data_IF_531589919285
#
_entry.id   IF_531589919285
#
_cell.length_a   1.000
_cell.length_b   1.000
_cell.length_c   1.000
_cell.angle_alpha   90.00
_cell.angle_beta   90.00
_cell.angle_gamma   90.00
#
_symmetry.space_group_name_H-M   'P 1'
#
loop_
_entity.id
_entity.type
_entity.pdbx_description
1 polymer ?
#
# COMPACT_ATOMS: atom_id res chain seq x y z
N UNK A 1 23.65 0.41 10.51
CA UNK A 1 22.92 -0.79 8.86
C UNK A 1 22.24 0.18 7.90
N UNK A 2 21.56 -0.41 6.96
CA UNK A 2 20.43 0.20 6.35
C UNK A 2 19.21 -0.54 6.24
N UNK A 3 18.24 0.62 5.60
CA UNK A 3 16.62 -0.07 6.17
C UNK A 3 16.50 -0.76 4.71
N UNK A 4 16.03 -1.65 4.16
CA UNK A 4 15.26 -2.38 3.20
C UNK A 4 14.06 -1.98 3.58
N UNK A 5 13.02 -1.94 2.14
CA UNK A 5 12.82 -1.34 1.54
C UNK A 5 11.46 -2.85 0.86
N UNK A 6 10.10 -2.80 1.50
CA UNK A 6 8.91 -3.26 0.33
C UNK A 6 8.27 -2.40 -0.28
N UNK A 7 8.19 -2.38 -1.43
CA UNK A 7 6.87 -1.16 -2.21
C UNK A 7 6.25 -1.93 -2.73
N UNK A 8 4.67 -1.87 -3.48
CA UNK A 8 4.22 -2.14 -4.39
C UNK A 8 4.36 -1.36 -5.95
N UNK A 9 4.85 -1.88 -6.69
CA UNK A 9 5.08 -1.78 -7.94
C UNK A 9 4.26 -1.78 -9.02
N UNK A 10 2.80 -2.27 -8.94
CA UNK A 10 1.71 -1.78 -9.98
C UNK A 10 0.19 -1.09 -9.11
N UNK A 11 -0.59 -1.07 -9.03
CA UNK A 11 -2.01 -0.49 -8.56
C UNK A 11 -2.32 -0.97 -7.44
N UNK A 12 -1.39 -0.99 -6.67
CA UNK A 12 -1.40 -1.54 -4.92
C UNK A 12 -2.15 -3.01 -5.28
N UNK A 13 -2.48 -3.73 -3.76
CA UNK A 13 -2.71 -5.30 -3.82
C UNK A 13 -2.20 -6.38 -4.43
N UNK A 14 -1.00 -6.07 -4.61
CA UNK A 14 0.12 -7.24 -5.18
C UNK A 14 0.60 -8.41 -4.15
N UNK A 15 -0.48 -8.36 -3.18
CA UNK A 15 -0.02 -9.26 -2.17
C UNK A 15 1.08 -8.85 -1.10
N UNK A 16 1.95 -7.84 -1.11
CA UNK A 16 2.82 -7.55 -0.35
C UNK A 16 2.47 -8.17 0.78
N UNK A 17 1.44 -8.46 1.80
CA UNK A 17 1.06 -8.91 2.92
C UNK A 17 2.09 -10.01 3.54
N UNK A 18 1.97 -10.85 2.00
CA UNK A 18 2.84 -12.48 2.63
C UNK A 18 4.31 -12.37 2.62
N UNK A 19 4.76 -11.46 1.90
CA UNK A 19 6.22 -11.24 1.66
C UNK A 19 6.32 -10.38 2.93
N UNK A 20 5.88 -8.97 3.62
CA UNK A 20 6.06 -8.54 4.39
C UNK A 20 6.35 -9.52 5.99
N UNK A 21 5.55 -10.36 6.12
CA UNK A 21 4.66 -11.24 7.13
C UNK A 21 6.45 -12.31 7.24
N UNK A 22 6.62 -12.55 5.33
CA UNK A 22 7.93 -14.00 5.40
C UNK A 22 8.80 -12.96 6.05
N UNK A 23 9.26 -12.47 5.59
CA UNK A 23 10.42 -11.38 6.02
C UNK A 23 10.76 -11.21 7.06
N UNK A 24 9.66 -10.11 8.15
CA UNK A 24 9.40 -9.82 9.24
C UNK A 24 9.96 -10.84 10.35
N UNK A 25 10.07 -11.68 9.80
CA UNK A 25 10.67 -12.58 10.85
C UNK A 25 12.17 -12.65 11.18
N UNK A 26 12.90 -12.03 9.91
CA UNK A 26 14.72 -12.00 10.03
C UNK A 26 14.83 -10.58 10.75
N UNK A 27 13.52 -9.19 10.83
CA UNK A 27 13.76 -8.04 11.03
C UNK A 27 13.55 -7.76 12.68
N UNK A 28 14.61 -7.00 13.15
CA UNK A 28 14.20 -6.36 14.84
C UNK A 28 12.60 -5.58 14.49
N UNK A 29 12.89 -4.86 13.42
CA UNK A 29 11.97 -3.50 13.30
C UNK A 29 11.11 -3.44 12.02
N UNK A 30 9.54 -3.05 11.84
CA UNK A 30 9.04 -3.28 10.91
C UNK A 30 7.79 -1.84 10.96
N UNK A 31 8.55 -0.77 10.01
CA UNK A 31 8.14 0.73 10.15
C UNK A 31 7.16 0.48 8.61
N UNK A 32 6.30 1.59 9.20
CA UNK A 32 5.09 2.02 8.26
C UNK A 32 5.57 3.44 7.71
N UNK A 33 5.70 3.73 6.89
CA UNK A 33 6.16 5.40 6.25
C UNK A 33 5.18 6.23 5.67
N UNK A 34 3.72 5.72 4.95
CA UNK A 34 2.74 6.45 4.52
C UNK A 34 1.17 5.53 3.85
N UNK A 35 0.47 6.15 3.78
CA UNK A 35 -1.04 5.88 3.70
C UNK A 35 -1.48 6.22 4.97
N UNK A 36 -2.58 5.28 5.10
CA UNK A 36 -3.75 4.84 6.55
C UNK A 36 -4.23 3.96 6.23
N UNK A 37 -5.40 3.73 7.12
CA UNK A 37 -6.30 2.82 7.28
C UNK A 37 -7.00 2.26 5.98
N UNK A 38 -7.07 3.25 4.74
CA UNK A 38 -7.41 2.55 3.51
C UNK A 38 -6.62 1.47 2.53
N UNK A 39 -5.28 1.04 3.00
CA UNK A 39 -4.54 -0.27 3.21
C UNK A 39 -5.11 -1.89 3.75
N UNK A 40 -5.20 -2.34 2.79
CA UNK A 40 -5.51 -3.61 3.62
C UNK A 40 -5.14 -4.69 3.39
N UNK A 41 -3.67 -5.23 4.54
CA UNK A 41 -2.63 -6.07 4.54
C UNK A 41 -3.95 -7.84 4.85
N UNK A 42 -3.85 -9.05 4.45
CA UNK A 42 -4.44 -9.95 4.81
C UNK A 42 -3.37 -10.90 4.95
N UNK A 43 -2.98 -11.58 6.22
CA UNK A 43 -2.24 -12.51 6.93
C UNK A 43 -2.98 -13.90 7.06
N UNK A 44 -2.58 -14.61 6.83
CA UNK A 44 -2.85 -16.03 7.64
C UNK A 44 -1.76 -16.41 8.64
N UNK A 45 -2.08 -16.42 9.46
CA UNK A 45 -0.80 -17.21 10.86
C UNK A 45 -1.82 -18.57 11.89
N UNK A 46 -1.30 -19.70 11.56
CA UNK A 46 -1.62 -20.60 12.33
C UNK A 46 -3.33 -20.55 12.03
N UNK A 47 -3.72 -20.67 10.81
CA UNK A 47 -5.02 -20.71 10.37
C UNK A 47 -6.02 -19.77 11.04
N UNK A 48 -5.17 -18.56 11.53
CA UNK A 48 -6.17 -17.60 12.00
C UNK A 48 -5.54 -15.97 10.94
N UNK A 49 -7.01 -15.78 10.41
CA UNK A 49 -6.43 -14.51 9.55
C UNK A 49 -6.88 -12.74 10.02
N UNK A 50 -5.84 -12.47 10.04
CA UNK A 50 -5.67 -10.92 10.22
C UNK A 50 -5.88 -9.95 9.40
N UNK A 51 -6.21 -9.12 9.64
CA UNK A 51 -6.88 -8.27 8.51
C UNK A 51 -5.80 -6.65 8.93
N UNK A 52 -4.52 -6.41 8.63
CA UNK A 52 -4.00 -5.27 8.99
C UNK A 52 -4.16 -3.92 8.02
N UNK A 53 -4.53 -2.36 8.87
CA UNK A 53 -4.74 -1.53 7.81
C UNK A 53 -3.53 -0.61 8.43
N UNK A 54 -3.48 -0.21 9.86
CA UNK A 54 -2.23 1.03 10.27
C UNK A 54 -1.28 0.02 10.79
N UNK A 55 -1.08 -1.20 11.69
CA UNK A 55 -0.20 -1.24 12.25
C UNK A 55 0.73 -2.58 11.05
N UNK A 56 1.50 -2.34 11.34
CA UNK A 56 2.93 -3.22 10.50
C UNK A 56 2.83 -4.26 10.23
N UNK A 57 2.87 -5.02 9.39
CA UNK A 57 3.00 -6.39 9.31
C UNK A 57 3.87 -7.20 10.51
N UNK A 58 4.75 -6.63 10.77
CA UNK A 58 5.54 -7.52 11.85
C UNK A 58 5.19 -7.71 12.82
N UNK A 59 4.16 -7.20 13.15
CA UNK A 59 3.42 -7.01 14.93
C UNK A 59 3.05 -8.69 15.11
N UNK A 60 3.00 -9.52 14.05
CA UNK A 60 3.15 -10.94 14.28
C UNK A 60 3.85 -11.69 14.59
N UNK A 61 5.15 -10.95 14.61
CA UNK A 61 6.60 -11.10 15.22
C UNK A 61 6.94 -10.85 16.67
N UNK A 62 6.38 -11.75 17.46
CA UNK A 62 6.47 -11.18 18.77
C UNK A 62 8.09 -10.60 19.32
N UNK A 63 8.97 -9.86 18.90
CA UNK A 63 9.70 -10.04 19.09
C UNK A 63 10.36 -8.56 17.86
N UNK A 64 9.19 -8.39 17.18
CA UNK A 64 9.60 -7.22 16.23
C UNK A 64 8.92 -5.75 17.11
N UNK A 65 10.04 -4.79 16.86
CA UNK A 65 8.97 -3.36 16.90
C UNK A 65 8.67 -3.62 15.99
N UNK A 66 7.51 -2.37 16.09
CA UNK A 66 6.39 -1.95 14.79
C UNK A 66 6.15 -0.27 15.15
N UNK A 67 6.79 0.42 14.28
CA UNK A 67 6.41 1.69 13.79
C UNK A 67 5.84 2.18 12.69
N UNK A 68 4.75 3.22 13.26
CA UNK A 68 3.55 3.91 12.60
C UNK A 68 4.47 5.39 12.62
N UNK A 69 4.78 5.59 11.02
CA UNK A 69 6.05 6.23 11.11
C UNK A 69 4.99 8.15 10.92
N UNK A 70 5.90 8.66 10.65
CA UNK A 70 5.29 10.32 10.60
C UNK A 70 4.37 10.72 9.33
N UNK A 71 4.55 9.87 8.35
CA UNK A 71 4.30 10.08 7.05
C UNK A 71 2.75 9.25 6.79
N UNK A 72 2.52 8.51 8.21
CA UNK A 72 1.25 8.08 8.14
C UNK A 72 0.12 9.16 8.36
N UNK A 73 -0.84 8.79 7.57
CA UNK A 73 -2.09 9.14 8.70
C UNK A 73 -3.10 8.26 9.39
N UNK A 74 -3.21 8.59 10.79
CA UNK A 74 -3.73 7.67 11.80
C UNK A 74 -4.77 8.26 12.57
N UNK A 75 -5.88 7.29 12.33
CA UNK A 75 -7.56 7.25 12.40
C UNK A 75 -7.51 6.72 13.91
N UNK A 76 -7.61 7.49 15.32
CA UNK A 76 -7.68 6.82 16.49
C UNK A 76 -8.78 5.76 16.26
N UNK A 77 -9.59 6.26 16.01
CA UNK A 77 -10.70 4.64 16.25
C UNK A 77 -10.55 3.58 15.35
N UNK A 78 -9.52 3.76 14.22
CA UNK A 78 -9.55 2.61 13.60
C UNK A 78 -8.06 1.66 13.97
N UNK A 79 -6.78 2.26 14.39
CA UNK A 79 -5.87 1.70 15.71
C UNK A 79 -6.10 1.42 16.14
N UNK A 80 -7.73 1.70 17.47
CA UNK A 80 -7.36 1.23 18.39
C UNK A 80 -8.45 -0.27 18.28
N UNK A 81 -8.94 0.01 17.28
CA UNK A 81 -10.36 -0.88 16.87
C UNK A 81 -9.02 -2.17 16.46
N UNK A 82 -7.72 -2.06 15.17
CA UNK A 82 -6.76 -2.92 15.02
C UNK A 82 -6.12 -3.26 16.45
N UNK A 83 -5.39 -2.89 17.41
CA UNK A 83 -4.88 -3.20 18.27
C UNK A 83 -5.97 -3.86 19.19
N UNK A 84 -7.04 -3.85 18.82
CA UNK A 84 -8.10 -5.31 20.09
C UNK A 84 -7.73 -6.06 19.61
N UNK A 85 -7.32 -6.70 18.48
CA UNK A 85 -7.08 -8.52 17.59
C UNK A 85 -5.61 -9.04 18.33
N UNK A 86 -5.57 -7.88 19.30
CA UNK A 86 -3.72 -8.47 19.62
C UNK A 86 -3.77 -8.06 21.59
N UNK A 87 -3.21 -8.68 22.06
CA UNK A 87 -3.34 -8.82 23.28
C UNK A 87 -2.34 -6.82 23.80
N UNK A 88 -1.43 -6.44 25.01
CA UNK A 88 -1.08 -5.52 24.88
C UNK A 88 0.38 -5.41 24.21
N UNK A 89 0.33 -4.46 23.53
CA UNK A 89 1.03 -4.24 22.61
C UNK A 89 2.02 -2.99 22.89
N UNK A 90 2.31 -2.70 24.31
CA UNK A 90 2.68 -1.96 24.68
C UNK A 90 4.93 -2.65 24.85
N UNK A 91 5.58 -1.45 24.33
CA UNK A 91 6.86 -1.75 24.30
C UNK A 91 7.05 -2.41 22.47
N UNK A 92 5.96 -2.95 22.21
CA UNK A 92 6.44 -3.67 20.40
C UNK A 92 5.33 -2.59 19.88
N UNK A 93 4.59 -1.72 19.39
CA UNK A 93 4.11 -0.73 19.08
C UNK A 93 4.06 0.90 19.34
N UNK A 94 4.96 1.71 18.40
CA UNK A 94 4.84 2.70 18.59
C UNK A 94 4.25 3.88 17.44
N UNK A 95 3.42 4.85 17.61
CA UNK A 95 3.03 6.05 16.77
C UNK A 95 3.93 7.37 16.82
N UNK A 96 4.48 7.92 15.45
CA UNK A 96 5.23 8.91 15.69
C UNK A 96 4.08 9.98 16.59
N UNK A 97 4.66 10.91 17.13
CA UNK A 97 4.50 12.20 17.23
C UNK A 97 3.74 13.00 15.99
N UNK A 98 4.64 12.58 15.07
CA UNK A 98 4.40 13.68 14.15
C UNK A 98 3.48 13.39 13.02
N UNK A 99 2.96 11.92 13.07
CA UNK A 99 1.98 11.67 12.51
C UNK A 99 0.71 12.38 12.54
N UNK A 100 0.01 12.59 10.83
CA UNK A 100 -1.54 13.32 11.31
C UNK A 100 -2.47 12.67 11.88
N UNK A 101 -3.52 13.27 12.43
CA UNK A 101 -4.88 12.45 12.86
C UNK A 101 -5.88 12.29 11.89
N UNK A 102 -6.33 11.26 11.24
CA UNK A 102 -7.40 11.27 10.88
C UNK A 102 -8.54 10.80 11.31
N UNK A 103 -8.92 12.47 11.63
CA UNK A 103 -10.08 12.67 12.49
C UNK A 103 -11.56 12.45 11.87
N UNK A 104 -13.00 11.44 12.18
CA UNK A 104 -14.46 11.70 12.04
C UNK A 104 -14.32 12.64 10.85
N UNK A 105 -14.44 13.31 10.92
CA UNK A 105 -15.17 14.83 9.99
C UNK A 105 -14.06 14.88 9.02
N UNK A 106 -13.02 13.90 8.58
CA UNK A 106 -12.38 14.27 7.17
C UNK A 106 -12.64 13.14 6.45
N UNK A 107 -13.26 12.14 6.85
CA UNK A 107 -14.33 10.63 5.74
C UNK A 107 -15.85 11.21 5.78
N UNK A 108 -16.39 12.25 6.51
CA UNK A 108 -17.17 13.18 5.92
C UNK A 108 -17.05 14.08 4.84
N UNK A 109 -16.19 14.51 5.01
CA UNK A 109 -15.81 15.64 3.77
C UNK A 109 -15.10 15.01 2.20
N UNK A 110 -14.40 13.40 2.68
CA UNK A 110 -14.07 12.63 1.43
C UNK A 110 -15.65 12.15 0.95
N UNK A 111 -16.15 12.05 1.73
CA UNK A 111 -17.83 11.17 1.06
C UNK A 111 -18.34 12.30 0.69
N UNK A 112 -18.81 13.72 1.13
CA UNK A 112 -19.10 14.95 0.40
C UNK A 112 -18.71 15.17 -0.63
N UNK A 113 -17.26 15.17 -1.04
CA UNK A 113 -16.28 15.77 -1.98
C UNK A 113 -17.15 14.67 -2.91
N UNK A 114 -16.79 12.98 -2.99
CA UNK A 114 -16.99 12.11 -4.13
C UNK A 114 -18.63 12.23 -4.69
N UNK A 115 -19.54 12.46 -3.32
CA UNK A 115 -21.07 12.70 -4.01
C UNK A 115 -21.26 13.75 -4.89
N UNK A 116 -20.38 14.66 -4.55
CA UNK A 116 -20.72 15.81 -5.84
C UNK A 116 -20.20 16.39 -6.84
N UNK A 117 -18.72 14.99 -7.21
CA UNK A 117 -18.21 14.46 -8.35
C UNK A 117 -19.10 13.66 -9.36
N UNK A 118 -20.19 13.29 -8.71
CA UNK A 118 -21.19 12.44 -9.58
C UNK A 118 -20.12 11.18 -10.63
N UNK A 119 -20.47 11.41 -11.85
CA UNK A 119 -19.80 10.41 -12.60
C UNK A 119 -18.28 10.76 -12.51
N UNK A 120 -17.64 12.03 -11.90
CA UNK A 120 -16.38 12.29 -12.29
C UNK A 120 -15.93 11.47 -10.92
N UNK A 121 -16.29 11.42 -10.21
CA UNK A 121 -15.79 10.48 -8.74
C UNK A 121 -14.53 9.65 -9.14
N UNK A 122 -13.45 10.10 -8.11
CA UNK A 122 -12.37 9.13 -8.50
C UNK A 122 -12.38 7.66 -8.13
N UNK A 123 -13.44 7.40 -7.09
CA UNK A 123 -13.54 6.06 -6.58
C UNK A 123 -12.68 6.10 -5.35
N UNK A 124 -13.09 6.52 -4.71
CA UNK A 124 -11.78 7.16 -3.43
C UNK A 124 -12.55 6.02 -2.07
N UNK A 125 -11.75 5.40 -1.03
CA UNK A 125 -12.77 4.72 0.22
C UNK A 125 -13.15 5.55 0.79
N UNK A 126 -13.73 6.67 1.04
CA UNK A 126 -14.02 7.44 1.31
C UNK A 126 -13.87 7.47 2.96
N UNK A 127 -12.39 7.07 3.34
CA UNK A 127 -12.17 6.95 4.62
C UNK A 127 -10.85 8.38 4.94
N UNK A 128 -11.27 9.35 4.38
CA UNK A 128 -10.53 10.67 4.80
C UNK A 128 -9.09 10.88 4.63
N UNK A 129 -8.59 9.73 4.02
CA UNK A 129 -7.35 9.82 3.62
C UNK A 129 -6.64 11.21 2.66
N UNK A 130 -7.55 11.58 1.42
CA UNK A 130 -7.34 12.65 1.07
C UNK A 130 -7.31 13.77 1.24
N UNK A 131 -8.34 13.96 2.06
CA UNK A 131 -8.49 15.46 2.85
C UNK A 131 -7.45 15.53 4.24
N UNK A 132 -7.30 14.97 5.29
CA UNK A 132 -5.85 14.43 5.55
C UNK A 132 -4.30 15.53 5.08
N UNK A 133 -4.23 14.34 3.93
CA UNK A 133 -3.08 14.47 3.19
C UNK A 133 -3.12 16.47 2.94
N UNK A 134 -4.67 16.71 2.34
CA UNK A 134 -4.86 17.78 2.07
C UNK A 134 -4.56 18.77 3.21
N UNK A 135 -5.01 18.54 4.92
CA UNK A 135 -4.59 19.78 5.62
C UNK A 135 -3.09 19.41 6.22
N UNK A 136 -2.83 18.33 6.09
CA UNK A 136 -1.76 18.29 6.38
C UNK A 136 -0.42 19.29 5.23
N UNK A 137 -0.80 19.48 4.18
CA UNK A 137 0.07 20.18 3.27
C UNK A 137 -0.27 21.78 3.42
N UNK A 138 -1.94 21.56 3.46
CA UNK A 138 -1.90 23.55 4.00
C UNK A 138 -2.05 23.59 5.57
N UNK A 139 -1.22 23.07 6.19
CA UNK A 139 -0.65 23.12 7.51
C UNK A 139 -1.80 23.44 8.65
N UNK A 140 -3.10 23.08 7.80
CA UNK A 140 -4.20 23.00 9.04
C UNK A 140 -4.23 21.54 9.67
N UNK A 141 -3.50 20.61 9.45
CA UNK A 141 -3.63 19.65 10.17
C UNK A 141 -3.39 18.80 11.64
N UNK A 142 -3.81 17.86 12.48
CA UNK A 142 -3.39 17.83 13.95
C UNK A 142 -2.63 16.36 13.89
N UNK A 143 -1.76 17.06 14.61
CA UNK A 143 -0.95 15.62 14.99
C UNK A 143 -1.03 14.54 15.58
N UNK A 144 -0.29 13.28 16.36
CA UNK A 144 -0.77 12.43 17.29
C UNK A 144 -0.31 12.96 18.57
N UNK A 145 0.80 13.69 18.35
CA UNK A 145 1.35 14.34 19.65
C UNK A 145 0.46 15.46 20.22
N UNK A 146 -0.22 16.34 19.44
CA UNK A 146 -1.08 16.58 20.07
C UNK A 146 -2.36 15.95 20.94
N UNK A 147 -2.92 14.72 20.84
CA UNK A 147 -3.33 13.99 21.64
C UNK A 147 -2.62 14.09 23.06
N UNK A 148 -1.78 14.00 23.36
CA UNK A 148 -1.04 14.46 24.67
C UNK A 148 -1.49 15.54 25.33
N UNK A 149 -2.80 16.42 24.73
CA UNK A 149 -3.03 17.43 25.22
C UNK A 149 -4.58 17.59 24.72
N UNK A 150 -5.36 16.54 25.07
CA UNK A 150 -6.60 16.52 24.87
C UNK A 150 -7.47 18.22 24.65
N UNK A 151 -7.55 18.71 25.92
CA UNK A 151 -7.89 19.95 26.12
C UNK A 151 -7.96 20.92 24.76
N UNK A 152 -6.06 21.19 24.58
CA UNK A 152 -5.53 22.12 23.77
C UNK A 152 -6.01 21.79 22.20
N UNK A 153 -6.27 20.52 22.27
CA UNK A 153 -6.78 19.75 20.78
C UNK A 153 -7.71 19.80 20.40
N UNK A 154 -8.78 19.62 21.58
CA UNK A 154 -10.12 19.93 21.33
C UNK A 154 -10.28 21.67 21.10
N UNK A 155 -9.60 22.68 21.63
CA UNK A 155 -10.01 24.18 20.70
C UNK A 155 -9.98 24.19 19.70
N UNK A 156 -8.56 23.51 19.43
CA UNK A 156 -8.06 24.14 18.32
C UNK A 156 -8.93 23.51 16.94
N UNK A 157 -9.08 22.31 17.39
CA UNK A 157 -10.37 21.49 16.27
C UNK A 157 -11.49 22.45 16.18
N UNK A 158 -12.19 23.28 17.12
CA UNK A 158 -13.34 23.98 17.39
C UNK A 158 -12.79 25.33 16.59
N UNK A 159 -11.64 25.17 16.47
CA UNK A 159 -11.15 26.73 15.51
C UNK A 159 -11.23 26.52 14.66
N UNK A 160 -10.63 25.55 13.91
CA UNK A 160 -10.88 24.77 13.14
C UNK A 160 -12.12 24.73 12.17
N UNK A 161 -13.02 24.41 12.75
CA UNK A 161 -14.37 24.16 12.36
C UNK A 161 -14.94 25.86 12.04
N UNK A 162 -14.58 26.61 13.06
CA UNK A 162 -15.10 28.09 12.93
C UNK A 162 -14.59 28.21 11.60
N UNK A 163 -13.19 28.51 11.16
CA UNK A 163 -12.91 29.12 10.20
C UNK A 163 -13.28 28.17 8.86
N UNK A 164 -13.21 27.33 8.99
CA UNK A 164 -13.99 26.64 7.56
C UNK A 164 -15.42 26.15 7.58
N UNK A 165 -16.23 27.20 8.43
CA UNK A 165 -17.37 26.64 8.82
C UNK A 165 -18.52 26.87 7.37
N UNK A 166 -18.09 27.56 6.65
CA UNK A 166 -18.76 27.96 4.77
C UNK A 166 -18.59 26.50 4.17
N UNK A 167 -17.54 25.47 4.14
CA UNK A 167 -17.34 24.68 3.93
C UNK A 167 -18.22 23.58 4.27
N UNK A 168 -18.19 23.27 5.87
CA UNK A 168 -18.84 22.30 7.21
C UNK A 168 -20.41 22.77 6.24
N UNK A 169 -20.77 23.98 6.12
CA UNK A 169 -22.41 24.25 5.68
C UNK A 169 -22.46 23.72 4.64
N UNK A 170 -21.72 24.11 3.25
CA UNK A 170 -22.01 23.89 1.82
C UNK A 170 -21.70 22.00 1.68
N UNK A 171 -20.76 21.52 2.51
CA UNK A 171 -20.88 19.88 2.03
C UNK A 171 -22.29 18.82 3.16
N UNK A 172 -23.00 19.88 4.06
CA UNK A 172 -23.69 19.27 4.82
C UNK A 172 -23.35 18.40 6.12
N UNK A 173 -22.31 19.30 6.57
CA UNK A 173 -21.27 18.35 7.70
C UNK A 173 -21.55 18.67 8.93
N UNK A 174 -22.51 18.31 9.62
CA UNK A 174 -22.68 18.49 11.12
C UNK A 174 -20.95 18.19 12.07
N UNK A 175 -20.58 19.45 12.91
CA UNK A 175 -19.84 19.36 13.54
C UNK A 175 -19.79 19.09 14.76
N UNK A 176 -19.62 18.34 15.81
CA UNK A 176 -19.10 17.78 17.42
C UNK A 176 -19.30 19.19 18.09
N UNK A 177 -20.34 18.37 19.66
CA UNK A 177 -20.16 19.85 20.29
C UNK A 177 -18.64 19.88 20.92
N UNK A 178 -18.40 20.77 21.44
CA UNK A 178 -17.40 20.88 22.81
C UNK A 178 -17.25 19.74 23.34
N UNK A 179 -17.97 19.13 23.91
CA UNK A 179 -18.51 18.61 24.95
C UNK A 179 -18.42 17.13 24.52
N UNK A 180 -19.19 16.43 23.05
CA UNK A 180 -18.45 15.35 22.48
C UNK A 180 -16.96 15.42 22.17
N UNK A 181 -16.81 16.25 21.40
CA UNK A 181 -15.40 16.12 21.23
C UNK A 181 -14.21 15.76 22.06
N UNK A 182 -14.50 16.71 23.26
CA UNK A 182 -13.24 16.55 24.02
C UNK A 182 -13.44 15.25 25.16
N UNK A 183 -14.79 14.43 24.99
CA UNK A 183 -14.81 13.72 25.59
C UNK A 183 -14.42 12.36 24.98
N UNK A 184 -14.21 12.10 23.09
CA UNK A 184 -14.08 11.80 22.36
C UNK A 184 -12.44 11.61 22.50
N UNK A 185 -11.88 12.64 22.34
CA UNK A 185 -10.56 13.08 22.35
C UNK A 185 -9.57 12.45 23.89
N UNK A 186 -10.03 12.67 24.92
CA UNK A 186 -9.57 11.89 26.28
C UNK A 186 -9.82 10.69 25.92
N UNK A 187 -11.33 9.74 25.73
CA UNK A 187 -10.86 8.70 25.04
C UNK A 187 -9.75 8.05 24.35
N UNK A 188 -9.61 8.58 23.21
CA UNK A 188 -8.50 8.37 22.65
C UNK A 188 -6.90 8.56 23.22
N UNK A 189 -6.52 9.80 23.62
CA UNK A 189 -5.69 10.28 24.99
C UNK A 189 -5.19 9.07 25.19
N UNK A 190 -6.09 8.73 26.21
CA UNK A 190 -6.18 7.71 27.52
C UNK A 190 -5.69 6.69 26.87
N UNK A 191 -5.90 5.63 25.47
CA UNK A 191 -6.16 4.59 25.15
C UNK A 191 -4.49 4.82 24.56
N UNK A 192 -3.98 5.83 23.38
CA UNK A 192 -3.05 6.14 22.67
C UNK A 192 -1.60 6.71 23.30
N UNK A 193 -1.73 7.49 24.31
CA UNK A 193 -0.63 8.00 24.71
C UNK A 193 0.46 7.15 24.78
N UNK A 194 0.71 5.96 26.11
CA UNK A 194 1.41 4.92 25.89
C UNK A 194 2.11 4.63 24.50
N UNK A 195 1.89 4.70 23.18
CA UNK A 195 2.36 4.26 22.03
C UNK A 195 3.05 5.59 21.52
N UNK A 196 2.39 6.61 21.58
CA UNK A 196 2.97 8.46 20.83
C UNK A 196 4.39 8.52 21.40
N UNK A 197 4.99 8.60 20.52
CA UNK A 197 6.26 8.66 20.92
C UNK A 197 7.31 9.85 19.46
N UNK A 198 8.59 10.08 19.51
CA UNK A 198 9.51 10.21 18.53
C UNK A 198 10.13 8.97 18.17
N UNK A 199 9.47 8.74 17.18
CA UNK A 199 9.70 7.22 16.09
C UNK A 199 11.37 7.68 15.40
N UNK A 200 10.85 8.61 14.95
CA UNK A 200 12.16 9.40 14.00
C UNK A 200 13.44 8.58 15.04
N UNK A 201 13.77 8.69 16.03
CA UNK A 201 15.27 8.88 16.59
C UNK A 201 14.88 7.30 17.40
N UNK A 202 13.72 7.15 16.94
CA UNK A 202 14.08 5.53 17.28
C UNK A 202 14.77 4.33 16.10
N UNK A 203 14.27 4.72 15.11
CA UNK A 203 14.53 4.44 13.52
C UNK A 203 15.83 4.61 13.83
N UNK A 204 16.87 5.98 13.87
CA UNK A 204 17.84 6.11 13.98
C UNK A 204 18.98 5.18 14.54
N UNK A 205 18.53 5.37 15.51
CA UNK A 205 19.12 4.46 17.32
C UNK A 205 19.02 3.11 16.51
N UNK A 206 18.29 2.27 16.17
CA UNK A 206 18.34 1.18 15.59
C UNK A 206 19.12 0.81 14.65
N UNK A 207 19.09 1.65 13.32
CA UNK A 207 20.44 1.63 12.23
C UNK A 207 21.60 1.89 12.75
N UNK A 208 22.01 2.67 14.25
CA UNK A 208 22.92 3.16 14.17
C UNK A 208 23.38 1.89 15.07
N UNK A 209 22.74 1.15 15.83
CA UNK A 209 22.90 -0.28 16.68
C UNK A 209 22.70 -1.24 15.93
N UNK A 210 22.81 -1.10 14.92
CA UNK A 210 22.66 -2.49 13.49
C UNK A 210 21.87 -3.02 13.60
N UNK A 211 20.70 -2.89 14.20
CA UNK A 211 19.31 -3.51 14.06
C UNK A 211 19.00 -3.71 12.40
N UNK A 212 18.30 -4.75 11.85
CA UNK A 212 17.55 -5.25 10.82
C UNK A 212 16.26 -4.28 11.25
N UNK A 213 16.28 -3.34 10.19
CA UNK A 213 14.77 -2.57 9.61
C UNK A 213 14.22 -2.61 8.01
N UNK A 214 12.43 -2.86 8.29
CA UNK A 214 12.30 -3.12 7.12
C UNK A 214 11.26 -1.93 7.65
N UNK A 215 11.24 -1.15 6.14
CA UNK A 215 10.19 -0.67 6.02
C UNK A 215 9.23 -1.38 4.65
N UNK A 216 7.99 -1.15 4.96
CA UNK A 216 6.78 -1.78 4.67
C UNK A 216 6.08 -0.75 3.65
N UNK A 217 5.65 -0.66 2.31
CA UNK A 217 4.77 0.65 1.88
C UNK A 217 3.66 0.05 1.83
N UNK A 218 2.90 0.65 1.69
CA UNK A 218 1.50 0.77 1.47
C UNK A 218 0.82 0.77 0.23
N UNK A 219 -0.15 0.68 -0.61
CA UNK A 219 -0.77 1.00 -1.95
C UNK A 219 -0.01 0.46 -3.06
N UNK A 220 0.42 1.17 -4.02
CA UNK A 220 1.20 0.67 -5.06
C UNK A 220 2.01 1.71 -5.92
N UNK A 221 3.11 1.84 -6.30
CA UNK A 221 3.82 2.71 -7.64
C UNK A 221 2.93 3.74 -8.41
N UNK A 222 1.99 3.28 -8.85
CA UNK A 222 1.01 3.19 -9.97
C UNK A 222 -0.20 4.10 -9.54
N UNK A 223 -0.37 4.22 -7.79
CA UNK A 223 -1.09 5.26 -7.26
C UNK A 223 -0.39 6.17 -6.60
N UNK A 224 0.65 6.21 -6.75
CA UNK A 224 1.26 7.79 -6.19
C UNK A 224 1.02 8.89 -6.51
N UNK A 225 0.92 9.65 -5.74
CA UNK A 225 0.69 10.75 -5.96
C UNK A 225 1.22 12.25 -6.89
N UNK A 226 2.45 11.40 -7.33
CA UNK A 226 3.47 12.25 -7.90
C UNK A 226 3.68 11.69 -9.61
N UNK A 227 3.62 10.25 -9.01
CA UNK A 227 4.37 9.47 -10.40
C UNK A 227 2.72 8.66 -11.20
N UNK A 228 2.03 8.34 -9.84
CA UNK A 228 0.85 7.49 -10.70
C UNK A 228 -0.01 7.62 -11.72
N UNK A 229 -1.50 7.22 -11.87
CA UNK A 229 -2.11 7.13 -12.52
C UNK A 229 -3.01 8.55 -12.44
N UNK A 230 -2.57 9.56 -12.10
CA UNK A 230 -2.95 10.89 -11.90
C UNK A 230 -4.60 11.41 -12.74
N UNK A 231 -5.45 11.23 -12.16
CA UNK A 231 -5.90 11.54 -10.71
C UNK A 231 -6.33 10.35 -9.93
N UNK A 232 -6.46 9.85 -10.85
CA UNK A 232 -6.86 8.43 -10.00
C UNK A 232 -5.99 7.66 -8.99
N UNK A 233 -5.65 8.35 -8.29
CA UNK A 233 -4.12 7.78 -6.98
C UNK A 233 -4.22 8.01 -5.85
N UNK A 234 -3.68 7.59 -5.06
CA UNK A 234 -3.73 7.49 -3.54
C UNK A 234 -2.83 9.03 -3.27
N UNK A 235 -3.13 9.92 -2.16
CA UNK A 235 -2.66 11.12 -1.88
C UNK A 235 -1.57 10.74 -1.11
N UNK A 236 -0.63 9.95 -1.11
CA UNK A 236 0.56 9.58 -0.55
C UNK A 236 1.76 9.00 -1.65
N UNK A 237 2.94 9.38 -1.10
CA UNK A 237 4.08 9.04 -1.88
C UNK A 237 4.16 7.60 -1.32
N UNK A 238 4.03 6.54 -2.54
CA UNK A 238 4.42 5.29 -2.42
C UNK A 238 5.41 4.86 -2.80
N UNK A 239 6.32 5.59 -3.66
CA UNK A 239 7.55 5.04 -3.88
C UNK A 239 8.24 4.87 -2.95
N UNK A 240 9.72 4.42 -3.08
CA UNK A 240 10.71 4.16 -2.08
C UNK A 240 11.10 5.06 -1.20
N UNK A 241 11.38 6.58 -2.65
CA UNK A 241 11.93 7.76 -1.76
C UNK A 241 10.74 8.49 -0.77
N UNK A 242 9.06 8.16 -0.90
CA UNK A 242 8.49 8.05 0.03
C UNK A 242 8.61 7.93 1.46
N UNK A 243 9.39 6.82 1.57
CA UNK A 243 9.73 5.79 3.05
C UNK A 243 11.15 6.59 3.42
N UNK A 244 11.81 7.66 3.11
CA UNK A 244 12.47 8.45 3.82
C UNK A 244 11.61 9.31 4.18
N UNK A 245 11.29 10.31 3.95
CA UNK A 245 10.50 11.69 4.59
C UNK A 245 9.56 10.84 5.35
N UNK A 246 8.75 9.69 5.15
CA UNK A 246 7.61 9.40 5.80
C UNK A 246 8.30 8.21 7.43
N UNK A 247 9.69 8.55 7.53
CA UNK A 247 10.02 8.01 8.35
C UNK A 247 11.47 9.17 9.13
N UNK A 248 12.02 9.99 8.44
CA UNK A 248 12.64 10.58 9.00
C UNK A 248 14.22 9.93 8.45
N UNK A 249 14.45 9.16 7.48
CA UNK A 249 15.25 8.85 7.11
C UNK A 249 15.83 9.82 5.77
N UNK A 250 17.05 9.69 5.91
CA UNK A 250 17.88 10.41 4.44
C UNK A 250 18.38 8.99 3.46
N UNK A 251 18.31 9.51 2.23
CA UNK A 251 18.27 8.29 1.37
C UNK A 251 19.68 7.65 1.11
N UNK A 252 20.76 7.71 2.12
CA UNK A 252 21.59 6.41 1.98
C UNK A 252 21.44 5.77 3.18
N UNK A 253 20.41 5.89 3.97
CA UNK A 253 20.19 4.62 5.06
C UNK A 253 18.74 3.83 4.37
N UNK A 254 18.83 3.79 2.97
CA UNK A 254 18.37 2.46 2.60
C UNK A 254 19.35 1.68 1.72
N UNK A 255 18.60 0.18 1.90
CA UNK A 255 19.19 -0.67 1.88
C UNK A 255 18.48 -1.58 0.60
N UNK A 256 18.44 -2.59 0.48
CA UNK A 256 17.84 -3.15 -0.56
C UNK A 256 16.38 -3.27 -0.93
N UNK A 257 15.82 -3.07 -2.10
CA UNK A 257 14.57 -2.69 -2.19
C UNK A 257 13.99 -3.91 -3.07
N UNK A 258 13.06 -4.19 -2.47
CA UNK A 258 12.21 -5.02 -3.28
C UNK A 258 11.04 -5.00 -3.84
N UNK A 259 10.97 -4.99 -5.15
CA UNK A 259 9.50 -4.93 -5.53
C UNK A 259 8.46 -5.78 -5.74
N UNK A 260 7.10 -5.79 -5.72
CA UNK A 260 6.24 -6.35 -5.36
C UNK A 260 5.27 -6.51 -6.33
N UNK A 261 5.16 -7.36 -7.04
CA UNK A 261 4.57 -7.97 -8.55
C UNK A 261 3.21 -8.65 -8.40
N UNK A 262 2.25 -8.77 -9.01
CA UNK A 262 1.64 -9.84 -9.17
C UNK A 262 1.99 -10.36 -10.90
N UNK A 263 1.51 -11.96 -11.03
CA UNK A 263 2.21 -12.20 -12.19
C UNK A 263 1.09 -11.87 -13.64
N UNK A 264 -0.32 -11.25 -13.20
CA UNK A 264 -0.92 -10.28 -13.67
C UNK A 264 -1.14 -8.80 -13.22
N UNK A 265 -2.20 -7.88 -13.95
CA UNK A 265 -2.20 -6.51 -13.32
C UNK A 265 -3.53 -6.73 -12.45
N UNK A 266 -4.30 -5.71 -11.54
CA UNK A 266 -5.27 -5.43 -11.19
C UNK A 266 -6.11 -3.74 -10.70
N UNK A 267 -6.70 -3.41 -10.99
CA UNK A 267 -6.72 -2.09 -10.41
C UNK A 267 -8.05 -2.01 -9.24
N UNK A 268 -8.22 -1.29 -8.60
CA UNK A 268 -9.82 -1.02 -7.68
C UNK A 268 -10.02 0.43 -8.27
N UNK A 269 -11.58 0.66 -8.16
CA UNK A 269 -11.89 1.77 -9.09
C UNK A 269 -11.79 2.41 -10.50
N UNK A 270 -11.74 3.74 -10.66
CA UNK A 270 -11.48 4.45 -12.12
C UNK A 270 -10.28 4.46 -11.91
N UNK A 271 -9.75 4.89 -13.66
CA UNK A 271 -8.60 5.41 -13.90
C UNK A 271 -8.03 4.37 -15.22
N UNK A 272 -7.14 4.63 -15.88
CA UNK A 272 -6.81 3.86 -16.88
C UNK A 272 -6.18 2.42 -16.53
N UNK A 273 -6.15 1.40 -17.56
CA UNK A 273 -5.65 0.35 -17.25
C UNK A 273 -5.69 -0.24 -18.52
N UNK A 274 -4.40 -0.31 -19.21
CA UNK A 274 -4.15 -0.58 -20.62
C UNK A 274 -4.27 -2.08 -20.80
N UNK A 275 -3.85 -2.87 -19.78
CA UNK A 275 -4.22 -4.24 -20.23
C UNK A 275 -5.40 -5.12 -19.17
N UNK A 276 -6.36 -4.15 -19.15
CA UNK A 276 -7.63 -4.79 -18.56
C UNK A 276 -7.93 -5.86 -19.69
N UNK A 277 -8.53 -6.89 -18.95
CA UNK A 277 -9.08 -7.73 -19.80
C UNK A 277 -10.69 -8.29 -19.59
N UNK A 278 -11.37 -8.02 -20.88
CA UNK A 278 -13.13 -8.46 -20.70
C UNK A 278 -13.16 -9.98 -20.97
N UNK A 279 -12.48 -10.14 -21.25
CA UNK A 279 -12.83 -11.85 -21.60
C UNK A 279 -13.24 -12.75 -20.63
N UNK A 280 -13.06 -13.83 -21.13
CA UNK A 280 -12.83 -15.22 -19.59
C UNK A 280 -11.74 -15.45 -19.48
N UNK A 281 -10.44 -14.79 -19.81
CA UNK A 281 -9.19 -14.74 -19.14
C UNK A 281 -9.57 -14.29 -17.90
N UNK A 282 -9.65 -12.21 -18.04
CA UNK A 282 -9.92 -11.34 -17.36
C UNK A 282 -11.12 -11.92 -16.19
N UNK A 283 -12.32 -12.80 -16.38
CA UNK A 283 -12.83 -13.10 -15.57
C UNK A 283 -12.46 -14.27 -14.50
N UNK A 284 -11.55 -15.00 -14.89
CA UNK A 284 -10.61 -16.24 -15.08
C UNK A 284 -9.61 -15.82 -13.55
N UNK A 285 -9.14 -15.01 -13.94
CA UNK A 285 -7.93 -14.05 -13.01
C UNK A 285 -8.47 -13.63 -11.75
N UNK A 286 -9.73 -13.43 -11.97
CA UNK A 286 -10.66 -12.54 -10.79
C UNK A 286 -11.11 -13.46 -9.92
N UNK A 287 -11.52 -14.34 -10.62
CA UNK A 287 -12.09 -15.58 -9.94
C UNK A 287 -10.93 -16.26 -9.10
N UNK A 288 -9.96 -17.02 -9.55
CA UNK A 288 -9.12 -17.87 -9.22
C UNK A 288 -8.05 -16.90 -8.36
N UNK A 289 -7.76 -15.68 -8.67
CA UNK A 289 -7.09 -14.73 -7.68
C UNK A 289 -7.95 -14.59 -6.45
N UNK A 290 -9.21 -14.60 -6.63
CA UNK A 290 -10.19 -13.44 -5.64
C UNK A 290 -9.79 -12.54 -5.27
N UNK A 291 -10.41 -11.88 -6.71
CA UNK A 291 -9.61 -10.52 -6.29
C UNK A 291 -10.61 -9.42 -6.33
N UNK A 292 -10.88 -9.08 -4.91
CA UNK A 292 -11.59 -8.48 -4.17
C UNK A 292 -10.98 -7.83 -3.21
N UNK A 293 -11.71 -6.49 -2.97
CA UNK A 293 -10.69 -5.30 -1.76
C UNK A 293 -11.17 -6.15 -0.29
N UNK A 294 -9.56 -6.35 -0.03
CA UNK A 294 -9.92 -6.92 1.81
C UNK A 294 -11.13 -6.30 2.18
N UNK A 295 -10.88 -4.81 2.33
CA UNK A 295 -11.95 -3.60 3.43
C UNK A 295 -13.05 -3.72 2.91
N UNK A 296 -13.10 -3.05 1.21
CA UNK A 296 -14.48 -2.39 0.88
C UNK A 296 -15.32 -3.86 -0.24
N UNK A 297 -15.07 -4.95 -0.05
CA UNK A 297 -14.98 -6.38 -1.10
C UNK A 297 -15.51 -5.48 -2.46
N UNK A 298 -15.10 -4.66 -2.91
CA UNK A 298 -15.39 -3.94 -4.50
C UNK A 298 -14.55 -5.08 -5.05
N UNK A 299 -14.90 -5.72 -6.27
CA UNK A 299 -14.60 -6.65 -7.28
C UNK A 299 -13.33 -5.57 -7.82
N UNK A 300 -12.13 -6.24 -7.94
CA UNK A 300 -11.12 -6.23 -8.72
C UNK A 300 -11.46 -5.93 -10.05
N UNK A 301 -10.78 -4.82 -11.54
CA UNK A 301 -10.50 -5.22 -12.48
C UNK A 301 -9.28 -5.75 -12.69
N UNK A 302 -9.24 -6.69 -13.61
CA UNK A 302 -7.87 -7.85 -13.81
C UNK A 302 -7.46 -7.65 -15.18
N UNK A 303 -6.46 -7.56 -15.47
CA UNK A 303 -5.66 -7.61 -17.14
C UNK A 303 -4.47 -8.19 -17.34
N UNK A 304 -3.91 -8.26 -18.30
CA UNK A 304 -2.76 -9.00 -18.45
C UNK A 304 -1.95 -8.06 -17.70
N UNK A 305 0.03 -8.69 -17.50
CA UNK A 305 1.36 -8.06 -17.06
C UNK A 305 1.35 -7.28 -17.76
N UNK A 306 1.73 -6.01 -16.96
CA UNK A 306 2.16 -4.92 -17.95
C UNK A 306 3.33 -4.33 -17.59
N UNK A 307 4.23 -5.07 -18.00
CA UNK A 307 5.81 -4.60 -18.13
C UNK A 307 6.35 -3.91 -18.22
N UNK A 308 5.73 -2.51 -19.01
CA UNK A 308 6.09 -1.30 -19.35
C UNK A 308 5.73 -0.28 -18.15
N UNK A 309 4.60 -0.42 -17.53
CA UNK A 309 4.22 -0.24 -16.28
C UNK A 309 5.52 -0.50 -15.27
N UNK A 310 5.18 -2.06 -14.79
CA UNK A 310 6.02 -2.52 -13.96
C UNK A 310 7.89 -1.74 -14.13
N UNK A 311 8.35 -1.94 -15.54
CA UNK A 311 9.69 -1.40 -15.49
C UNK A 311 10.14 0.49 -15.63
N UNK A 312 8.95 0.97 -15.64
CA UNK A 312 8.96 2.14 -14.58
C UNK A 312 9.05 2.63 -13.38
N UNK A 313 8.13 1.92 -12.93
CA UNK A 313 7.92 1.59 -11.12
C UNK A 313 8.93 0.87 -10.53
N UNK A 314 9.75 -0.13 -11.00
CA UNK A 314 11.17 -0.82 -10.88
C UNK A 314 12.28 0.42 -10.99
N UNK A 315 12.26 0.93 -12.15
CA UNK A 315 13.13 2.21 -11.84
C UNK A 315 13.11 3.12 -11.17
N UNK A 316 11.64 3.63 -11.14
CA UNK A 316 11.66 4.91 -9.94
C UNK A 316 11.81 4.67 -8.49
N UNK A 317 11.26 3.35 -7.68
CA UNK A 317 11.70 2.90 -6.81
C UNK A 317 13.64 2.54 -6.55
N UNK A 318 14.25 2.12 -7.66
CA UNK A 318 15.37 2.03 -7.97
C UNK A 318 15.58 0.19 -7.15
N UNK A 319 14.35 -0.80 -7.41
CA UNK A 319 14.32 -2.15 -6.96
C UNK A 319 15.35 -2.79 -7.45
N UNK A 320 16.40 -3.74 -6.40
CA UNK A 320 17.19 -4.59 -6.58
C UNK A 320 17.12 -5.94 -7.25
N UNK A 321 15.33 -5.65 -6.72
CA UNK A 321 15.12 -7.51 -6.91
C UNK A 321 13.25 -7.17 -6.99
N UNK A 322 12.70 -8.47 -7.58
CA UNK A 322 10.79 -8.37 -7.85
C UNK A 322 10.28 -9.78 -6.99
N UNK A 323 9.55 -9.44 -6.05
CA UNK A 323 8.92 -10.43 -5.86
C UNK A 323 7.54 -10.79 -6.94
N UNK A 324 7.87 -11.92 -7.36
CA UNK A 324 6.79 -12.42 -8.56
C UNK A 324 5.27 -13.09 -7.32
N UNK A 325 4.14 -12.46 -7.25
CA UNK A 325 2.78 -13.05 -6.35
C UNK A 325 1.88 -13.56 -7.55
N UNK A 326 1.07 -14.81 -6.83
CA UNK A 326 0.03 -15.29 -7.76
C UNK A 326 0.67 -15.63 -8.67
N UNK A 327 1.63 -16.55 -9.58
CA UNK A 327 1.87 -17.47 -10.72
C UNK A 327 0.92 -18.61 -10.97
N UNK A 328 0.06 -18.94 -9.52
CA UNK A 328 -0.38 -19.98 -9.99
C UNK A 328 -2.01 -20.16 -10.29
N UNK A 329 -2.44 -18.32 -9.83
CA UNK A 329 -3.64 -17.61 -10.82
C UNK A 329 -3.95 -18.39 -12.08
N UNK A 330 -2.57 -18.03 -13.09
CA UNK A 330 -2.32 -18.34 -14.60
C UNK A 330 -2.08 -20.03 -15.06
N UNK A 331 -2.21 -20.94 -14.01
CA UNK A 331 -2.42 -22.35 -13.89
C UNK A 331 -3.62 -22.78 -15.11
N UNK A 332 -3.05 -23.47 -16.20
CA UNK A 332 -3.93 -23.67 -17.23
C UNK A 332 -4.39 -22.81 -18.31
N UNK A 333 -4.36 -21.66 -18.19
CA UNK A 333 -4.14 -20.81 -19.04
C UNK A 333 -3.70 -21.38 -20.72
N UNK A 334 -4.30 -21.31 -21.87
CA UNK A 334 -3.50 -21.65 -23.01
C UNK A 334 -2.25 -20.66 -23.51
N UNK A 335 -2.68 -19.15 -23.22
CA UNK A 335 -1.72 -18.77 -23.55
C UNK A 335 -1.67 -17.39 -22.56
N UNK A 336 -0.86 -16.26 -22.38
CA UNK A 336 -0.29 -15.41 -21.52
C UNK A 336 0.23 -14.42 -22.34
N UNK A 337 0.06 -13.43 -21.74
CA UNK A 337 0.50 -12.34 -22.72
C UNK A 337 1.15 -11.01 -21.64
N UNK A 338 1.81 -10.69 -22.97
CA UNK A 338 2.40 -9.93 -21.80
C UNK A 338 2.93 -8.20 -22.15
N UNK A 339 2.14 -7.55 -21.73
CA UNK A 339 2.05 -6.27 -22.54
C UNK A 339 3.86 -5.83 -22.67
N UNK A 340 4.95 -5.66 -24.03
CA UNK A 340 6.30 -5.28 -23.99
C UNK A 340 5.76 -3.70 -24.42
N UNK A 341 4.88 -3.27 -25.00
CA UNK A 341 4.90 -1.65 -25.19
C UNK A 341 3.63 -1.60 -25.60
N UNK A 342 3.25 0.06 -25.84
CA UNK A 342 1.91 0.86 -26.28
C UNK A 342 2.22 1.09 -27.36
N UNK A 343 0.86 1.23 -27.92
CA UNK A 343 1.01 1.75 -29.26
C UNK A 343 -0.13 3.52 -28.61
N UNK A 344 0.46 4.50 -29.00
CA UNK A 344 0.21 5.73 -27.86
C UNK A 344 -0.24 6.60 -29.36
N UNK A 345 -1.49 7.15 -29.95
CA UNK A 345 -1.50 7.64 -30.89
C UNK A 345 -1.21 7.45 -32.48
N UNK A 346 -0.69 6.09 -32.90
CA UNK A 346 -0.21 5.40 -33.62
C UNK A 346 0.82 5.17 -33.81
N UNK A 347 1.62 5.71 -32.46
CA UNK A 347 3.12 5.46 -32.40
C UNK A 347 3.86 4.43 -31.26
N UNK A 348 4.26 3.53 -31.62
CA UNK A 348 4.84 2.68 -30.59
C UNK A 348 5.97 2.80 -29.90
N UNK A 349 5.45 3.63 -28.40
CA UNK A 349 6.22 3.49 -27.42
C UNK A 349 6.43 2.80 -26.35
N UNK A 350 7.67 2.95 -25.74
CA UNK A 350 8.24 1.98 -24.45
C UNK A 350 8.72 2.49 -23.34
N UNK A 351 7.57 3.37 -23.28
CA UNK A 351 7.46 4.30 -21.93
C UNK A 351 5.95 4.08 -21.51
N UNK A 352 5.55 4.52 -20.10
CA UNK A 352 4.40 5.30 -19.27
C UNK A 352 4.29 6.65 -20.01
N UNK A 353 3.45 7.05 -20.93
CA UNK A 353 2.79 8.78 -21.09
C UNK A 353 2.38 9.21 -19.89
N UNK A 354 2.06 10.48 -19.86
CA UNK A 354 1.59 11.26 -19.00
C UNK A 354 0.22 10.92 -18.65
N UNK A 355 -0.68 10.85 -20.12
CA UNK A 355 -1.96 10.82 -20.49
C UNK A 355 -2.31 9.16 -20.94
N UNK A 356 -2.79 8.46 -20.10
CA UNK A 356 -3.04 6.88 -20.31
C UNK A 356 -4.11 7.09 -21.14
N UNK A 357 -5.17 7.83 -21.54
CA UNK A 357 -6.66 6.99 -22.39
C UNK A 357 -6.24 7.20 -23.33
N UNK A 358 -5.63 7.18 -24.27
CA UNK A 358 -5.23 6.57 -25.72
C UNK A 358 -4.46 5.76 -26.15
N UNK A 359 -3.86 4.89 -24.25
CA UNK A 359 -2.75 4.37 -24.44
C UNK A 359 -3.73 2.63 -24.92
N UNK A 360 -2.85 1.49 -26.22
CA UNK A 360 -3.04 0.24 -26.16
C UNK A 360 -2.33 -0.45 -26.07
N UNK A 361 -2.10 -1.56 -25.22
CA UNK A 361 -1.35 -2.63 -24.96
C UNK A 361 -0.80 -3.26 -26.20
N UNK A 362 0.57 -3.84 -26.26
CA UNK A 362 0.81 -3.82 -27.36
C UNK A 362 1.82 -5.55 -26.83
N UNK A 363 0.93 -6.65 -26.97
CA UNK A 363 1.27 -7.74 -26.27
C UNK A 363 2.12 -8.73 -27.18
N UNK A 364 3.53 -9.10 -26.16
CA UNK A 364 3.68 -10.69 -26.81
C UNK A 364 3.37 -11.82 -25.76
N UNK A 365 2.94 -13.15 -26.33
CA UNK A 365 2.28 -14.09 -25.97
C UNK A 365 3.41 -15.42 -25.59
N UNK A 366 2.93 -16.29 -24.89
CA UNK A 366 3.98 -17.46 -23.90
C UNK A 366 3.06 -18.07 -24.01
N UNK A 367 3.42 -19.31 -24.57
CA UNK A 367 2.40 -20.53 -24.02
C UNK A 367 1.68 -20.55 -22.60
N UNK A 368 1.24 -21.25 -22.21
CA UNK A 368 0.53 -21.07 -20.53
C UNK A 368 1.58 -22.57 -20.37
N UNK A 369 1.10 -22.90 -18.92
CA UNK A 369 1.74 -24.39 -17.91
C UNK A 369 0.32 -24.81 -17.42
N UNK A 370 0.61 -26.20 -17.46
CA UNK A 370 -0.66 -26.62 -16.20
C UNK A 370 -0.32 -26.27 -14.95
N UNK A 371 0.26 -26.21 -14.05
CA UNK A 371 0.41 -26.27 -12.68
C UNK A 371 1.73 -25.28 -12.22
N UNK A 372 1.84 -24.65 -11.08
CA UNK A 372 2.62 -23.89 -10.19
C UNK A 372 2.65 -24.29 -9.13
N UNK A 373 1.44 -24.93 -8.43
CA UNK A 373 0.77 -24.31 -6.97
C UNK A 373 1.75 -25.83 -6.22
N UNK A 374 2.40 -25.22 -5.25
CA UNK A 374 3.06 -25.93 -3.87
C UNK A 374 4.84 -26.36 -4.68
N UNK A 375 5.02 -25.62 -6.06
CA UNK A 375 6.31 -25.95 -6.03
C UNK A 375 6.82 -25.26 -5.44
N UNK A 376 8.59 -24.97 -4.77
CA UNK A 376 9.42 -24.74 -3.70
C UNK A 376 10.82 -24.61 -4.29
N UNK A 377 11.07 -25.13 -5.81
CA UNK A 377 12.18 -24.37 -6.17
C UNK A 377 12.49 -24.40 -8.03
N UNK A 378 13.13 -23.51 -8.11
CA UNK A 378 12.40 -22.68 -9.47
C UNK A 378 12.99 -23.78 -10.79
N UNK A 379 13.95 -24.45 -10.61
CA UNK A 379 14.40 -25.94 -11.76
C UNK A 379 13.19 -26.64 -12.09
N UNK A 380 12.17 -26.51 -10.68
CA UNK A 380 11.00 -27.95 -10.70
C UNK A 380 9.83 -27.07 -11.56
N UNK A 381 9.87 -25.51 -11.38
CA UNK A 381 8.60 -25.15 -12.32
C UNK A 381 8.56 -25.41 -13.97
N UNK A 382 7.52 -25.33 -14.45
CA UNK A 382 7.11 -25.64 -15.46
C UNK A 382 8.24 -24.60 -16.99
N UNK A 383 8.70 -25.41 -18.30
CA UNK A 383 9.56 -24.51 -19.07
C UNK A 383 8.69 -23.56 -19.45
N UNK A 384 7.42 -23.37 -19.57
CA UNK A 384 6.76 -21.76 -20.00
C UNK A 384 6.78 -20.82 -18.67
N UNK A 385 6.18 -21.38 -17.73
CA UNK A 385 6.42 -20.65 -16.53
C UNK A 385 7.63 -19.65 -15.95
N UNK A 386 8.68 -20.63 -16.77
CA UNK A 386 10.11 -19.91 -16.74
C UNK A 386 10.57 -18.81 -17.52
N UNK A 387 10.28 -19.11 -18.85
CA UNK A 387 10.02 -17.96 -19.66
C UNK A 387 9.24 -16.83 -19.89
N UNK A 388 7.98 -17.05 -18.75
CA UNK A 388 7.20 -15.94 -18.33
C UNK A 388 7.96 -14.94 -17.82
N UNK A 389 8.65 -15.90 -16.21
CA UNK A 389 9.83 -15.26 -15.82
C UNK A 389 11.32 -14.23 -16.17
N UNK A 390 11.27 -15.26 -17.19
CA UNK A 390 13.02 -14.75 -17.77
C UNK A 390 12.52 -13.45 -18.40
N UNK A 391 11.01 -13.14 -19.54
CA UNK A 391 10.23 -12.27 -20.26
C UNK A 391 10.09 -10.76 -19.07
N UNK A 392 9.49 -11.10 -18.14
CA UNK A 392 9.17 -10.09 -16.85
C UNK A 392 11.01 -9.40 -17.04
N UNK A 393 12.24 -10.74 -16.14
CA UNK A 393 13.39 -9.78 -15.96
C UNK A 393 13.58 -8.90 -17.31
N UNK A 394 13.71 -10.00 -18.75
CA UNK A 394 14.54 -9.14 -19.95
C UNK A 394 14.06 -7.59 -19.78
N UNK A 395 12.67 -7.29 -19.68
CA UNK A 395 11.87 -6.11 -20.36
C UNK A 395 11.95 -5.32 -19.29
N UNK A 396 11.67 -5.61 -17.70
CA UNK A 396 11.84 -4.49 -16.39
C UNK A 396 13.56 -4.67 -16.06
N UNK A 397 14.50 -5.08 -16.36
CA UNK A 397 15.54 -5.66 -16.15
C UNK A 397 15.98 -5.51 -14.96
N UNK A 398 15.39 -5.94 -14.12
CA UNK A 398 14.82 -6.27 -12.35
C UNK A 398 15.52 -7.97 -12.45
N UNK A 399 15.82 -9.05 -11.86
CA UNK A 399 15.36 -9.67 -11.56
C UNK A 399 14.65 -10.41 -10.31
N UNK A 400 13.59 -11.16 -10.53
CA UNK A 400 12.58 -12.04 -9.49
C UNK A 400 13.59 -12.71 -8.71
N UNK A 401 13.57 -12.22 -7.85
CA UNK A 401 14.34 -13.04 -6.65
C UNK A 401 13.36 -13.76 -5.59
N UNK A 402 11.90 -13.69 -5.72
CA UNK A 402 10.91 -14.46 -4.91
C UNK A 402 9.80 -14.76 -5.62
N UNK A 403 9.75 -15.87 -5.83
CA UNK A 403 8.26 -16.59 -6.50
C UNK A 403 7.20 -16.94 -5.58
N UNK A 404 5.68 -16.50 -5.72
CA UNK A 404 4.92 -17.35 -4.72
C UNK A 404 4.04 -18.19 -5.55
N UNK A 405 4.10 -19.19 -5.28
CA UNK A 405 3.01 -20.50 -5.98
C UNK A 405 1.88 -20.64 -5.72
N UNK A 406 1.67 -20.30 -4.49
CA UNK A 406 0.25 -20.31 -4.29
C UNK A 406 0.24 -19.55 -2.79
N UNK A 407 -1.43 -18.97 -2.53
CA UNK A 407 -0.99 -18.34 -1.06
C UNK A 407 -0.41 -18.62 0.46
N UNK A 408 -0.31 -19.89 0.48
CA UNK A 408 0.21 -20.42 1.62
C UNK A 408 1.73 -19.98 1.63
N UNK A 409 2.19 -19.78 2.79
CA UNK A 409 3.28 -19.08 3.20
C UNK A 409 4.91 -19.67 2.77
N UNK A 410 4.68 -21.07 2.77
CA UNK A 410 5.96 -22.44 2.74
C UNK A 410 5.99 -22.04 0.80
N UNK A 411 5.05 -22.07 -0.03
CA UNK A 411 5.19 -22.22 -1.16
C UNK A 411 5.57 -20.76 -1.56
N UNK A 412 7.17 -20.38 -1.91
CA UNK A 412 7.39 -19.67 -2.31
C UNK A 412 9.09 -19.51 -2.09
N UNK A 413 9.25 -19.84 -3.46
CA UNK A 413 10.56 -19.85 -4.26
C UNK A 413 11.70 -18.74 -3.87
N UNK A 414 12.50 -18.98 -3.12
CA UNK A 414 13.93 -17.96 -3.52
C UNK A 414 14.90 -18.05 -4.24
N UNK A 415 15.45 -17.25 -4.81
CA UNK A 415 16.19 -17.24 -5.93
C UNK A 415 17.34 -16.60 -5.26
N UNK A 416 18.61 -16.77 -5.48
CA UNK A 416 20.04 -16.27 -4.95
C UNK A 416 20.51 -15.31 -5.97
#
# INVERSE_FOLDING_TARGET
MKADVIVGIQWGDEGKGKIVDMLAQKYDMVCRSQGGHNAGHTIWVDGVKYVLQLIPSGILNPKAINIIGNGVVVSPLNILKEMSQFGSLVGRLYISDKAHLNLPFHALIDQAKERLKGDKAIGTTGKGIGPTYSEKVSRNGFRAGDLLNPSKLCDDILEYFEQNRAIFDVLDIKTPTKIELLNELEDYSSKLAPYITNTTNMVWKALENNKKVLLEGAQGTLLDIDHGTYPYVTSSSTVSGGACTGLGLNPKDIGEITGIVKAYCTRVGNGPFPTEDFTDYGKTMGEVGKEFGAVTGRKRRCGWFDAVAVRYASRLNGCDKLALMKLDVLDGFDKIKVCVAYNYNGERIDYMPSNMDNVEAIYEEINGWDSVVGIRKYEDLPINAKKYIEKIEEITNVKVGIISTSPERDDTILRG
#
